data_IF_790067859725
#
_entry.id   IF_790067859725
#
_cell.length_a   1.000
_cell.length_b   1.000
_cell.length_c   1.000
_cell.angle_alpha   90.00
_cell.angle_beta   90.00
_cell.angle_gamma   90.00
#
_symmetry.space_group_name_H-M   'P 1'
#
loop_
_entity.id
_entity.type
_entity.pdbx_description
1 polymer ?
#
# COMPACT_ATOMS: atom_id res chain seq x y z
N UNK A 1 -5.15 -43.83 16.70
CA UNK A 1 -4.48 -42.80 16.58
C UNK A 1 -5.59 -41.82 16.37
N UNK A 2 -5.07 -40.39 16.68
CA UNK A 2 -5.94 -39.46 16.15
C UNK A 2 -6.12 -39.19 15.30
N UNK A 3 -7.31 -39.41 13.77
CA UNK A 3 -6.77 -38.76 12.99
C UNK A 3 -6.58 -37.45 12.00
N UNK A 4 -6.15 -36.60 12.90
CA UNK A 4 -6.45 -35.33 13.06
C UNK A 4 -4.20 -34.97 12.23
N UNK A 5 -3.75 -35.72 12.92
CA UNK A 5 -2.06 -36.10 12.81
C UNK A 5 -1.80 -35.82 11.38
N UNK A 6 -2.24 -35.76 9.91
CA UNK A 6 -1.74 -35.66 9.15
C UNK A 6 -0.59 -34.83 8.32
N UNK A 7 -0.25 -35.68 7.38
CA UNK A 7 0.92 -34.62 6.54
C UNK A 7 -0.15 -33.14 6.07
N UNK A 8 0.43 -31.97 5.78
CA UNK A 8 -0.72 -30.75 5.54
C UNK A 8 -1.75 -30.26 6.51
N UNK A 9 -1.94 -31.08 7.80
CA UNK A 9 -2.71 -30.40 8.76
C UNK A 9 -1.86 -29.26 8.99
N UNK A 10 -2.77 -28.22 9.93
CA UNK A 10 -2.77 -26.94 9.91
C UNK A 10 -2.77 -27.06 11.47
N UNK A 11 -1.63 -26.46 12.52
CA UNK A 11 -1.93 -26.45 14.17
C UNK A 11 -1.13 -25.38 14.93
N UNK A 12 -1.62 -25.29 15.95
CA UNK A 12 -1.04 -24.75 17.24
C UNK A 12 -0.44 -25.49 18.43
N UNK A 13 0.74 -25.02 18.57
CA UNK A 13 1.54 -25.08 19.83
C UNK A 13 2.03 -24.25 20.17
N UNK A 14 1.69 -24.39 22.06
CA UNK A 14 2.29 -23.12 22.68
C UNK A 14 2.03 -21.51 21.84
N UNK A 15 0.91 -21.55 21.54
CA UNK A 15 0.76 -20.10 20.60
C UNK A 15 1.23 -20.05 19.25
N UNK A 16 2.23 -21.31 18.60
CA UNK A 16 2.65 -20.65 17.79
C UNK A 16 2.34 -21.38 16.42
N UNK A 17 1.69 -21.36 15.19
CA UNK A 17 1.32 -21.98 14.84
C UNK A 17 2.47 -22.70 13.08
N UNK A 18 2.13 -23.59 12.85
CA UNK A 18 2.82 -24.50 12.09
C UNK A 18 2.21 -25.90 11.21
N UNK A 19 2.51 -26.46 10.33
CA UNK A 19 1.85 -27.55 9.02
C UNK A 19 3.32 -28.53 9.53
N UNK A 20 2.20 -29.60 9.55
CA UNK A 20 2.86 -30.90 10.02
C UNK A 20 3.76 -31.71 8.15
N UNK A 21 4.21 -31.63 8.36
CA UNK A 21 5.48 -32.18 7.67
C UNK A 21 5.86 -33.24 7.39
N UNK A 22 5.74 -34.07 8.68
CA UNK A 22 6.46 -35.76 9.01
C UNK A 22 5.06 -36.24 10.02
N UNK A 23 4.90 -37.26 10.06
CA UNK A 23 4.54 -38.46 11.57
C UNK A 23 5.40 -39.75 11.16
N UNK A 24 5.74 -39.89 12.66
CA UNK A 24 6.10 -41.24 12.72
C UNK A 24 7.24 -41.43 13.76
N UNK A 25 8.19 -42.37 13.64
CA UNK A 25 9.09 -42.77 14.66
C UNK A 25 10.25 -41.51 13.94
N UNK A 26 10.96 -41.53 15.17
CA UNK A 26 12.18 -40.30 15.15
C UNK A 26 13.55 -40.99 15.89
N UNK A 27 14.14 -41.58 15.42
CA UNK A 27 15.04 -42.64 16.53
C UNK A 27 16.36 -40.79 16.30
N UNK A 28 17.14 -41.18 17.86
CA UNK A 28 17.00 -42.35 19.22
C UNK A 28 15.75 -42.05 19.87
N UNK A 29 15.12 -41.29 19.82
CA UNK A 29 13.59 -40.80 20.60
C UNK A 29 12.76 -41.79 20.58
N UNK A 30 12.28 -42.55 21.44
CA UNK A 30 11.08 -43.09 21.47
C UNK A 30 9.74 -42.82 21.08
N UNK A 31 8.49 -43.43 20.59
CA UNK A 31 7.47 -43.05 20.39
C UNK A 31 7.10 -42.30 18.84
N UNK A 32 6.07 -41.84 18.75
CA UNK A 32 5.63 -41.40 17.66
C UNK A 32 5.57 -39.86 17.33
N UNK A 33 6.15 -39.12 16.71
CA UNK A 33 6.63 -37.53 16.54
C UNK A 33 6.36 -36.73 14.96
N UNK A 34 5.81 -35.37 15.47
CA UNK A 34 5.41 -34.83 14.26
C UNK A 34 6.43 -34.02 14.03
N UNK A 35 7.21 -33.84 12.82
CA UNK A 35 7.77 -32.71 12.01
C UNK A 35 6.79 -31.65 11.85
N UNK A 36 6.91 -30.29 12.13
CA UNK A 36 6.37 -29.21 12.09
C UNK A 36 6.96 -28.47 11.64
N UNK A 37 6.57 -27.96 10.32
CA UNK A 37 6.96 -26.25 9.69
C UNK A 37 6.55 -25.18 10.04
N UNK A 38 6.84 -24.76 10.92
CA UNK A 38 6.51 -23.16 11.49
C UNK A 38 6.51 -22.22 11.18
N UNK A 39 4.97 -21.62 11.35
CA UNK A 39 4.88 -20.44 10.35
C UNK A 39 6.33 -19.31 10.50
N UNK A 40 6.48 -19.07 11.66
CA UNK A 40 7.60 -18.24 12.23
C UNK A 40 9.24 -18.79 12.10
N UNK A 41 9.52 -18.14 11.12
CA UNK A 41 11.39 -18.21 10.88
C UNK A 41 11.89 -18.85 12.27
N UNK A 42 12.24 -18.23 12.83
CA UNK A 42 13.53 -18.69 14.50
C UNK A 42 12.58 -19.27 15.56
N UNK A 43 10.87 -20.48 14.90
CA UNK A 43 10.40 -21.31 16.08
C UNK A 43 11.35 -22.05 16.42
N UNK A 44 11.73 -22.82 14.93
CA UNK A 44 12.29 -24.45 14.87
C UNK A 44 13.67 -23.67 14.88
N UNK A 45 13.99 -25.05 14.67
CA UNK A 45 15.73 -25.65 14.80
C UNK A 45 16.14 -25.99 14.00
N UNK A 46 15.96 -26.14 13.39
CA UNK A 46 16.53 -27.20 11.95
C UNK A 46 15.82 -26.96 10.80
N UNK A 47 16.46 -27.89 9.66
CA UNK A 47 15.66 -27.54 8.12
C UNK A 47 14.56 -28.82 7.86
N UNK A 48 14.68 -29.85 9.22
CA UNK A 48 13.85 -31.35 8.53
C UNK A 48 14.77 -32.87 9.01
N UNK A 49 15.94 -32.54 9.19
CA UNK A 49 16.59 -33.24 9.47
C UNK A 49 16.74 -33.64 11.27
N UNK A 50 16.10 -34.75 11.74
CA UNK A 50 16.51 -35.53 12.65
C UNK A 50 17.57 -35.78 13.47
N UNK A 51 17.34 -35.76 14.65
CA UNK A 51 18.98 -36.27 15.86
C UNK A 51 19.77 -37.07 15.35
N UNK A 52 19.35 -38.42 14.32
CA UNK A 52 20.00 -39.62 13.24
C UNK A 52 20.48 -39.31 12.93
N UNK A 53 20.59 -37.85 12.12
CA UNK A 53 20.89 -36.93 11.07
C UNK A 53 20.45 -37.59 9.57
N UNK A 54 19.02 -38.31 9.73
CA UNK A 54 17.77 -38.66 8.73
C UNK A 54 17.08 -37.59 8.06
N UNK A 55 17.08 -36.93 7.00
CA UNK A 55 16.36 -36.29 6.60
C UNK A 55 14.77 -36.68 6.39
N UNK A 56 13.60 -36.19 7.04
CA UNK A 56 12.71 -36.48 7.40
C UNK A 56 11.92 -35.69 6.47
N UNK A 57 11.76 -34.42 6.41
CA UNK A 57 11.02 -33.71 5.34
C UNK A 57 12.58 -32.12 5.00
N UNK A 58 11.83 -30.99 4.63
CA UNK A 58 12.65 -30.42 3.67
C UNK A 58 11.62 -29.14 4.16
N UNK A 59 12.63 -27.81 5.25
CA UNK A 59 11.76 -26.44 5.08
C UNK A 59 12.98 -25.67 5.04
N UNK A 60 12.93 -24.54 5.41
CA UNK A 60 13.90 -23.24 5.41
C UNK A 60 14.58 -23.40 6.63
N UNK A 61 15.72 -23.01 6.93
CA UNK A 61 16.31 -23.30 8.28
C UNK A 61 15.99 -22.34 9.40
N UNK A 62 15.67 -22.91 10.46
CA UNK A 62 15.11 -22.45 11.91
C UNK A 62 13.75 -22.61 11.62
N UNK A 63 12.86 -22.74 10.34
CA UNK A 63 11.19 -23.43 10.56
C UNK A 63 10.92 -25.02 11.07
N UNK A 64 12.06 -25.98 10.89
CA UNK A 64 11.39 -27.10 11.68
C UNK A 64 11.72 -27.56 13.07
N UNK A 65 10.38 -28.12 13.66
CA UNK A 65 10.95 -28.68 14.85
C UNK A 65 9.99 -30.12 15.02
N UNK A 66 10.45 -30.55 15.72
CA UNK A 66 9.71 -32.53 16.37
C UNK A 66 8.99 -31.97 17.61
N UNK A 67 7.40 -32.46 17.44
CA UNK A 67 6.51 -32.25 18.21
C UNK A 67 6.35 -33.67 18.96
N UNK A 68 6.33 -34.18 20.34
CA UNK A 68 5.77 -35.38 20.48
C UNK A 68 4.03 -35.21 20.22
N UNK A 69 4.10 -36.61 19.39
CA UNK A 69 2.39 -37.07 19.15
C UNK A 69 1.54 -36.44 20.44
N UNK A 70 1.71 -36.81 21.50
CA UNK A 70 1.22 -36.83 22.84
C UNK A 70 1.41 -35.36 23.11
N UNK A 71 1.93 -34.43 22.54
CA UNK A 71 1.60 -33.05 23.39
C UNK A 71 -0.13 -32.11 22.55
N UNK A 72 0.32 -31.26 23.92
CA UNK A 72 -1.05 -30.65 23.79
C UNK A 72 -1.20 -29.86 22.62
N UNK A 73 -1.56 -30.70 21.72
CA UNK A 73 -1.42 -29.26 19.82
C UNK A 73 -2.57 -29.51 19.83
N UNK A 74 -2.98 -27.71 19.30
CA UNK A 74 -4.43 -27.40 19.04
C UNK A 74 -4.44 -27.62 17.56
N UNK A 75 -5.16 -28.85 16.85
CA UNK A 75 -5.52 -29.01 15.48
C UNK A 75 -6.80 -28.42 15.00
N UNK A 76 -7.34 -27.66 15.93
CA UNK A 76 -8.68 -27.15 15.83
C UNK A 76 -10.14 -28.35 15.64
N UNK A 77 -11.14 -26.98 15.43
CA UNK A 77 -12.55 -28.32 15.34
C UNK A 77 -12.68 -27.50 14.01
N UNK A 78 -13.95 -28.27 13.95
CA UNK A 78 -14.93 -27.56 12.26
C UNK A 78 -15.91 -26.67 12.73
N UNK A 79 -16.02 -25.78 11.41
CA UNK A 79 -17.09 -24.64 11.61
C UNK A 79 -18.16 -24.83 12.44
N UNK A 80 -19.18 -25.65 12.25
CA UNK A 80 -20.62 -25.73 13.11
C UNK A 80 -20.03 -26.42 14.51
N UNK A 81 -19.11 -26.77 14.61
CA UNK A 81 -18.58 -26.95 16.28
C UNK A 81 -17.52 -25.76 16.83
N UNK A 82 -16.89 -25.03 16.08
CA UNK A 82 -17.15 -23.45 16.46
C UNK A 82 -18.18 -22.60 17.02
N UNK A 83 -19.23 -22.37 15.78
CA UNK A 83 -19.79 -21.89 15.86
C UNK A 83 -20.78 -22.57 17.19
N UNK A 84 -21.18 -23.52 17.73
CA UNK A 84 -21.44 -23.37 18.78
C UNK A 84 -21.06 -23.36 20.38
N UNK A 85 -19.94 -24.23 20.36
CA UNK A 85 -19.03 -23.62 21.15
C UNK A 85 -18.87 -21.99 21.50
N UNK A 86 -18.67 -21.24 20.37
CA UNK A 86 -18.56 -19.59 20.32
C UNK A 86 -19.82 -19.02 20.84
N UNK A 87 -21.21 -19.07 20.42
CA UNK A 87 -22.78 -18.17 19.86
C UNK A 87 -22.88 -19.11 21.03
N UNK A 88 -23.18 -20.47 21.34
CA UNK A 88 -24.05 -21.48 22.02
C UNK A 88 -25.51 -21.93 20.85
N UNK A 89 -25.03 -21.88 19.74
CA UNK A 89 -26.17 -22.07 19.02
C UNK A 89 -27.32 -20.61 18.63
N UNK A 90 -26.93 -20.31 19.05
CA UNK A 90 -27.40 -18.19 18.35
C UNK A 90 -26.58 -17.59 17.68
N UNK A 91 -26.70 -17.68 16.08
CA UNK A 91 -26.09 -16.92 14.91
C UNK A 91 -26.44 -16.05 14.85
N UNK A 92 -25.69 -14.91 14.19
CA UNK A 92 -25.79 -13.71 14.17
C UNK A 92 -25.98 -13.86 12.95
N UNK A 93 -26.09 -12.25 11.87
CA UNK A 93 -25.68 -11.82 10.61
C UNK A 93 -24.38 -11.75 10.44
N UNK A 94 -23.15 -11.35 11.51
CA UNK A 94 -21.84 -11.95 11.76
C UNK A 94 -21.52 -12.34 12.32
N UNK A 95 -20.49 -13.42 12.14
CA UNK A 95 -19.81 -14.37 12.91
C UNK A 95 -18.00 -14.08 12.65
N UNK A 96 -17.53 -14.06 13.82
CA UNK A 96 -16.17 -14.22 14.15
C UNK A 96 -15.41 -14.74 14.84
N UNK A 97 -15.15 -16.34 14.05
CA UNK A 97 -14.32 -17.57 14.53
C UNK A 97 -12.88 -17.29 14.55
N UNK A 98 -12.39 -16.76 14.82
CA UNK A 98 -11.24 -16.32 15.14
C UNK A 98 -10.58 -17.27 15.71
N UNK A 99 -8.88 -17.26 15.27
CA UNK A 99 -8.21 -18.09 16.33
C UNK A 99 -6.69 -16.68 16.69
N UNK A 100 -6.09 -17.50 17.94
CA UNK A 100 -5.85 -16.75 18.85
C UNK A 100 -4.14 -16.04 17.67
N UNK A 101 -3.93 -14.67 17.63
CA UNK A 101 -2.80 -14.35 17.59
C UNK A 101 -1.63 -14.88 17.88
N UNK A 102 -0.45 -15.02 17.21
CA UNK A 102 0.73 -15.29 18.36
C UNK A 102 1.57 -14.44 18.87
N UNK A 103 2.21 -15.60 19.96
CA UNK A 103 3.23 -14.83 20.69
C UNK A 103 4.17 -13.55 20.00
N UNK A 104 4.17 -12.36 20.96
CA UNK A 104 3.87 -11.82 21.83
C UNK A 104 2.49 -12.21 22.50
N UNK A 105 1.35 -12.37 21.72
CA UNK A 105 0.25 -11.41 21.74
C UNK A 105 -0.59 -12.10 23.05
N UNK A 106 -1.03 -11.36 23.84
CA UNK A 106 -1.78 -12.22 25.03
C UNK A 106 -2.51 -13.18 24.36
N UNK A 107 -2.72 -14.39 24.97
CA UNK A 107 -3.81 -15.18 24.45
C UNK A 107 -5.42 -15.15 25.06
N UNK A 108 -6.24 -15.03 23.74
CA UNK A 108 -7.35 -15.00 24.03
C UNK A 108 -8.47 -16.12 24.15
N UNK A 109 -8.92 -16.05 25.03
CA UNK A 109 -9.68 -17.59 26.03
C UNK A 109 -10.77 -17.30 24.50
N UNK A 110 -11.67 -16.78 23.99
CA UNK A 110 -12.56 -16.53 23.20
C UNK A 110 -11.89 -16.99 21.54
N UNK A 111 -10.77 -17.90 21.61
CA UNK A 111 -10.08 -17.73 20.05
C UNK A 111 -10.70 -19.08 20.00
N UNK A 112 -11.05 -19.17 18.81
CA UNK A 112 -11.63 -20.89 18.19
C UNK A 112 -10.79 -21.05 16.98
N UNK A 113 -10.00 -22.14 16.70
CA UNK A 113 -9.15 -22.22 15.65
C UNK A 113 -10.20 -23.53 14.38
N UNK A 114 -10.67 -22.67 13.61
CA UNK A 114 -11.43 -23.70 12.33
C UNK A 114 -10.56 -24.56 11.64
N UNK A 115 -10.45 -25.22 11.91
CA UNK A 115 -9.37 -26.24 10.87
C UNK A 115 -10.30 -26.79 9.51
N UNK A 116 -11.37 -27.02 9.69
CA UNK A 116 -12.28 -28.06 8.61
C UNK A 116 -13.60 -26.92 8.49
N UNK A 117 -14.49 -26.70 7.34
CA UNK A 117 -15.50 -26.91 6.97
C UNK A 117 -16.72 -27.93 6.63
N UNK A 118 -17.61 -27.86 7.93
CA UNK A 118 -18.52 -29.26 7.45
C UNK A 118 -19.20 -29.31 6.14
N UNK A 119 -20.04 -30.23 6.00
CA UNK A 119 -20.95 -29.86 4.84
C UNK A 119 -22.05 -28.62 4.23
N UNK A 120 -22.14 -28.61 3.13
CA UNK A 120 -22.78 -27.23 2.47
C UNK A 120 -24.11 -27.34 3.62
N UNK A 121 -24.66 -28.18 2.98
CA UNK A 121 -26.04 -28.49 3.31
C UNK A 121 -26.47 -28.28 5.32
N UNK A 122 -25.27 -28.43 6.06
CA UNK A 122 -25.20 -28.00 7.54
C UNK A 122 -25.25 -26.83 7.90
N UNK A 123 -23.86 -26.69 6.81
CA UNK A 123 -23.98 -24.92 7.17
C UNK A 123 -24.93 -24.24 6.70
N UNK A 124 -25.52 -24.75 5.48
CA UNK A 124 -26.73 -23.60 4.79
C UNK A 124 -27.88 -23.58 6.29
N UNK A 125 -28.51 -24.15 6.96
CA UNK A 125 -28.98 -24.99 7.90
C UNK A 125 -29.14 -23.56 9.52
N UNK A 126 -27.79 -24.06 9.47
CA UNK A 126 -26.89 -22.88 10.84
C UNK A 126 -27.36 -21.61 10.44
N UNK A 127 -26.75 -21.24 9.03
CA UNK A 127 -26.00 -19.71 8.76
C UNK A 127 -26.92 -19.44 7.75
N UNK A 128 -28.31 -19.67 7.55
CA UNK A 128 -28.76 -18.99 6.39
C UNK A 128 -28.70 -17.47 6.26
N UNK A 129 -28.74 -16.76 7.66
CA UNK A 129 -28.91 -15.41 7.68
C UNK A 129 -27.49 -14.69 8.02
N UNK A 130 -26.39 -15.58 7.87
CA UNK A 130 -25.02 -15.13 7.84
C UNK A 130 -24.47 -14.05 6.95
N UNK A 131 -24.11 -13.03 6.89
CA UNK A 131 -23.82 -11.75 6.09
C UNK A 131 -22.14 -11.68 5.86
N UNK A 132 -21.66 -11.82 7.44
CA UNK A 132 -20.09 -11.81 7.34
C UNK A 132 -19.60 -12.91 8.35
N UNK A 133 -18.61 -13.35 7.41
CA UNK A 133 -17.73 -14.36 8.62
C UNK A 133 -16.40 -13.77 8.41
N UNK A 134 -15.64 -13.84 9.97
CA UNK A 134 -14.37 -13.92 10.09
C UNK A 134 -13.87 -15.05 11.12
N UNK A 135 -13.17 -15.61 9.83
CA UNK A 135 -11.85 -16.52 9.92
C UNK A 135 -10.80 -16.59 9.94
N UNK A 136 -10.36 -15.21 10.62
CA UNK A 136 -8.89 -14.58 10.76
C UNK A 136 -8.06 -15.39 11.91
N UNK A 137 -6.82 -16.20 11.02
CA UNK A 137 -6.10 -17.01 12.35
C UNK A 137 -6.83 -18.49 11.90
N UNK A 138 -7.41 -18.77 10.98
CA UNK A 138 -8.31 -20.15 10.87
C UNK A 138 -6.75 -21.03 10.75
N UNK A 139 -6.94 -22.44 10.48
CA UNK A 139 -6.29 -23.70 10.92
C UNK A 139 -6.76 -24.10 9.47
N UNK A 140 -7.41 -23.17 7.84
CA UNK A 140 -7.36 -24.06 6.93
C UNK A 140 -6.80 -24.19 6.10
N UNK A 141 -6.04 -25.39 5.67
CA UNK A 141 -5.21 -25.73 4.58
C UNK A 141 -4.63 -25.49 2.94
N UNK A 142 -6.16 -25.05 2.66
CA UNK A 142 -6.41 -24.95 0.92
C UNK A 142 -7.69 -23.87 1.07
N UNK A 143 -7.77 -23.09 -0.21
CA UNK A 143 -8.52 -22.27 -0.50
C UNK A 143 -9.98 -23.81 -0.81
N UNK A 144 -9.38 -24.69 -1.50
CA UNK A 144 -11.01 -26.06 -1.78
C UNK A 144 -11.37 -26.03 -0.41
N UNK A 145 -10.64 -26.41 0.90
CA UNK A 145 -11.82 -26.23 2.21
C UNK A 145 -12.91 -25.11 2.08
N UNK A 146 -12.76 -24.15 1.67
CA UNK A 146 -13.74 -23.02 1.20
C UNK A 146 -15.21 -23.56 0.28
N UNK A 147 -15.07 -24.45 -0.33
CA UNK A 147 -16.21 -24.48 -1.15
C UNK A 147 -17.18 -25.17 -0.59
N UNK A 148 -17.22 -25.94 0.42
CA UNK A 148 -18.58 -26.13 1.26
C UNK A 148 -19.30 -25.01 2.51
N UNK A 149 -18.69 -24.00 2.27
CA UNK A 149 -18.61 -22.82 2.67
C UNK A 149 -19.39 -21.74 2.14
N UNK A 150 -18.77 -21.74 0.57
CA UNK A 150 -18.97 -21.09 -0.49
C UNK A 150 -20.81 -21.57 -0.84
N UNK A 151 -21.17 -22.60 -0.76
CA UNK A 151 -22.01 -23.23 -1.25
C UNK A 151 -23.38 -23.43 0.12
N UNK A 152 -22.80 -23.33 1.45
CA UNK A 152 -23.74 -23.39 2.33
C UNK A 152 -24.37 -21.96 2.42
N UNK A 153 -23.63 -20.71 2.18
CA UNK A 153 -23.77 -19.24 2.80
C UNK A 153 -23.24 -18.48 1.11
N UNK A 154 -23.73 -18.89 0.28
CA UNK A 154 -23.82 -18.13 -1.08
C UNK A 154 -24.24 -16.85 -0.97
N UNK A 155 -24.69 -16.07 -0.17
CA UNK A 155 -25.52 -14.62 0.44
C UNK A 155 -24.29 -13.82 1.14
N UNK A 156 -23.11 -14.38 0.96
CA UNK A 156 -21.91 -13.89 1.69
C UNK A 156 -21.68 -12.18 1.23
N UNK A 157 -21.75 -11.44 2.34
CA UNK A 157 -21.07 -10.45 1.34
C UNK A 157 -19.85 -9.73 1.92
N UNK A 158 -19.40 -10.19 3.20
CA UNK A 158 -18.10 -10.31 3.80
C UNK A 158 -17.90 -11.51 4.23
N UNK A 159 -16.02 -11.90 3.95
CA UNK A 159 -15.40 -12.48 4.18
C UNK A 159 -14.15 -12.11 4.39
N UNK A 160 -13.35 -12.70 5.85
CA UNK A 160 -12.13 -12.15 6.39
C UNK A 160 -11.40 -13.39 6.96
N UNK A 161 -10.31 -13.75 5.94
CA UNK A 161 -9.68 -14.92 5.95
C UNK A 161 -8.02 -14.21 6.57
N UNK A 162 -7.86 -12.95 6.89
CA UNK A 162 -6.80 -12.76 7.48
C UNK A 162 -5.81 -13.61 8.29
N UNK A 163 -4.46 -13.60 8.18
CA UNK A 163 -3.58 -14.40 9.06
C UNK A 163 -3.69 -16.15 8.92
N UNK A 164 -4.53 -16.82 7.99
CA UNK A 164 -4.90 -18.01 7.75
C UNK A 164 -3.65 -18.77 7.00
N UNK A 165 -2.72 -18.57 5.93
CA UNK A 165 -1.45 -18.58 5.62
C UNK A 165 -0.45 -17.77 6.07
N UNK A 166 0.58 -18.53 7.07
CA UNK A 166 1.28 -16.91 7.27
C UNK A 166 3.02 -17.18 7.54
N UNK A 167 3.41 -18.39 6.15
CA UNK A 167 4.86 -19.00 5.56
C UNK A 167 5.09 -18.92 4.40
N UNK A 168 5.53 -18.18 3.56
CA UNK A 168 5.42 -17.82 2.07
C UNK A 168 6.59 -19.51 1.36
N UNK A 169 7.07 -20.26 2.65
CA UNK A 169 7.98 -21.07 2.00
C UNK A 169 7.25 -22.65 2.17
N UNK A 170 6.42 -23.05 2.80
CA UNK A 170 5.62 -24.26 3.31
C UNK A 170 4.62 -24.29 3.42
N UNK A 171 3.14 -23.21 3.40
CA UNK A 171 2.47 -23.37 3.68
C UNK A 171 1.32 -22.12 2.82
N UNK A 172 1.45 -22.81 1.70
CA UNK A 172 0.20 -21.16 1.57
C UNK A 172 -1.39 -21.54 0.72
N UNK A 173 -2.14 -21.02 0.65
CA UNK A 173 -3.48 -21.70 0.25
C UNK A 173 -3.77 -21.98 -1.29
N UNK A 174 -2.55 -21.82 -2.14
CA UNK A 174 -2.01 -22.43 -3.36
C UNK A 174 -2.93 -21.80 -4.40
N UNK A 175 -2.70 -21.86 -5.34
CA UNK A 175 -3.08 -21.51 -6.17
C UNK A 175 -4.77 -22.00 -6.56
N UNK A 176 -5.49 -21.12 -6.64
CA UNK A 176 -6.90 -21.94 -6.87
C UNK A 176 -7.40 -22.72 -8.40
N UNK A 177 -7.37 -23.53 -8.11
CA UNK A 177 -7.82 -24.57 -9.92
C UNK A 177 -8.94 -24.57 -9.83
N UNK A 178 -9.88 -24.75 -9.06
CA UNK A 178 -11.17 -24.11 -8.96
C UNK A 178 -11.34 -22.99 -7.73
N UNK A 179 -11.18 -21.95 -8.06
CA UNK A 179 -12.11 -20.84 -7.12
C UNK A 179 -13.68 -21.25 -6.04
N UNK A 180 -13.73 -21.36 -5.19
CA UNK A 180 -14.90 -21.09 -4.65
C UNK A 180 -15.78 -19.89 -5.33
N UNK A 181 -17.05 -20.18 -5.76
CA UNK A 181 -17.90 -19.26 -5.54
C UNK A 181 -18.93 -18.30 -5.01
N UNK A 182 -18.62 -17.62 -4.53
CA UNK A 182 -19.63 -16.52 -3.78
C UNK A 182 -20.52 -15.41 -4.56
N UNK A 183 -21.56 -15.71 -5.39
CA UNK A 183 -22.00 -14.74 -5.98
C UNK A 183 -22.56 -13.25 -5.54
N UNK A 184 -22.59 -12.89 -4.42
CA UNK A 184 -23.05 -11.65 -3.38
C UNK A 184 -21.55 -11.35 -2.80
N UNK A 185 -20.39 -11.79 -2.85
CA UNK A 185 -19.54 -11.84 -1.88
C UNK A 185 -18.86 -9.94 -2.56
N UNK A 186 -18.94 -9.15 -1.99
CA UNK A 186 -18.74 -7.75 -1.75
C UNK A 186 -17.02 -6.94 -1.48
N UNK A 187 -16.88 -7.68 -0.23
CA UNK A 187 -15.72 -7.21 0.73
C UNK A 187 -15.08 -8.65 1.36
N UNK A 188 -13.84 -8.70 0.73
CA UNK A 188 -13.14 -9.75 0.83
C UNK A 188 -11.27 -9.82 1.56
N UNK A 189 -10.95 -9.99 3.15
CA UNK A 189 -9.98 -9.43 3.57
C UNK A 189 -8.80 -10.85 3.05
N UNK A 190 -7.85 -10.15 2.93
CA UNK A 190 -6.55 -11.25 3.12
C UNK A 190 -5.33 -10.98 3.24
N UNK A 191 -5.14 -10.42 4.49
CA UNK A 191 -4.12 -9.75 4.94
C UNK A 191 -3.53 -10.41 5.52
N UNK A 192 -1.81 -10.44 5.24
CA UNK A 192 -1.40 -11.15 6.21
C UNK A 192 -1.65 -13.08 5.53
N UNK A 193 -1.83 -12.92 4.31
CA UNK A 193 -1.46 -14.57 4.21
C UNK A 193 -1.03 -15.06 3.02
N UNK A 194 -0.04 -14.19 2.96
CA UNK A 194 1.15 -14.79 1.92
C UNK A 194 0.38 -14.61 0.49
N UNK A 195 -0.26 -14.55 0.14
CA UNK A 195 -1.05 -14.68 -1.27
C UNK A 195 -0.67 -13.81 -2.59
N UNK A 196 -0.61 -14.56 -3.50
CA UNK A 196 0.11 -13.88 -4.79
C UNK A 196 -1.04 -13.08 -5.32
N UNK A 197 -0.48 -11.80 -6.08
CA UNK A 197 -1.22 -11.49 -6.98
C UNK A 197 -1.89 -12.09 -8.02
N UNK A 198 -1.38 -12.85 -8.78
CA UNK A 198 -1.43 -14.37 -9.43
C UNK A 198 -3.08 -15.09 -9.12
N UNK A 199 -3.12 -15.72 -7.44
CA UNK A 199 -3.66 -16.45 -6.24
C UNK A 199 -4.91 -15.49 -6.68
N UNK A 200 -5.13 -13.95 -6.15
CA UNK A 200 -5.93 -13.05 -6.11
C UNK A 200 -6.94 -13.19 -8.06
N UNK A 201 -6.01 -13.13 -8.52
CA UNK A 201 -6.54 -12.95 -10.41
C UNK A 201 -7.11 -14.20 -10.30
N UNK A 202 -7.12 -15.36 -9.74
CA UNK A 202 -7.14 -16.91 -10.11
C UNK A 202 -8.63 -17.46 -9.07
N UNK A 203 -8.90 -16.18 -8.12
CA UNK A 203 -10.24 -16.14 -7.32
C UNK A 203 -10.65 -15.39 -8.28
N UNK A 204 -10.62 -14.09 -8.97
CA UNK A 204 -11.56 -13.32 -9.59
C UNK A 204 -12.73 -14.11 -10.30
N UNK A 205 -12.97 -15.06 -11.04
CA UNK A 205 -14.41 -15.64 -11.56
C UNK A 205 -15.20 -16.06 -10.19
N UNK A 206 -14.56 -16.31 -9.07
CA UNK A 206 -15.43 -17.23 -8.24
C UNK A 206 -15.96 -15.89 -7.59
N UNK A 207 -15.82 -14.72 -7.65
CA UNK A 207 -16.17 -13.46 -6.82
C UNK A 207 -16.57 -11.99 -8.03
N UNK A 208 -17.65 -12.65 -8.58
CA UNK A 208 -18.15 -11.21 -9.49
C UNK A 208 -18.31 -10.27 -9.58
N UNK A 209 -18.98 -9.89 -7.57
CA UNK A 209 -19.24 -8.81 -7.13
C UNK A 209 -18.35 -7.68 -6.24
N UNK A 210 -17.16 -8.47 -6.61
CA UNK A 210 -15.97 -7.97 -5.20
C UNK A 210 -15.76 -6.82 -5.17
N UNK A 211 -16.45 -5.50 -4.29
CA UNK A 211 -15.51 -4.19 -4.51
C UNK A 211 -14.66 -3.97 -3.49
N UNK A 212 -14.90 -4.22 -2.72
CA UNK A 212 -13.27 -3.98 -1.71
C UNK A 212 -12.57 -5.36 -1.77
N UNK A 213 -11.68 -5.24 -1.47
CA UNK A 213 -10.18 -6.20 -1.59
C UNK A 213 -8.95 -5.98 -0.56
N UNK A 214 -8.36 -6.76 0.71
CA UNK A 214 -7.62 -6.51 1.17
C UNK A 214 -6.80 -7.23 1.16
N UNK A 215 -5.22 -6.69 0.77
CA UNK A 215 -4.24 -7.56 0.38
C UNK A 215 -2.94 -7.10 1.21
N UNK A 216 -3.11 -6.50 2.67
CA UNK A 216 -1.90 -5.86 3.66
C UNK A 216 -0.78 -7.32 3.95
N UNK A 217 0.37 -6.22 3.86
CA UNK A 217 0.98 -7.69 4.33
C UNK A 217 0.99 -8.61 3.74
N UNK A 218 1.04 -8.70 2.99
CA UNK A 218 1.07 -10.07 1.77
C UNK A 218 2.73 -10.25 1.40
N UNK A 219 3.62 -9.29 1.55
CA UNK A 219 4.97 -9.52 0.36
C UNK A 219 5.22 -9.50 -0.86
N UNK A 220 4.01 -8.29 -0.82
CA UNK A 220 3.64 -8.10 -2.79
C UNK A 220 4.85 -7.71 -3.25
N UNK A 221 6.06 -7.69 -4.03
CA UNK A 221 6.73 -7.17 -4.61
C UNK A 221 6.57 -6.32 -6.26
N UNK A 222 5.61 -7.01 -7.11
CA UNK A 222 5.52 -6.78 -8.17
C UNK A 222 3.90 -7.39 -8.44
N UNK A 223 2.84 -6.54 -9.07
CA UNK A 223 1.32 -7.23 -9.44
C UNK A 223 1.71 -7.52 -10.86
N UNK A 224 1.34 -8.71 -11.35
CA UNK A 224 1.26 -8.98 -13.00
C UNK A 224 -0.21 -8.68 -13.45
N UNK A 225 -0.02 -8.64 -14.78
CA UNK A 225 -1.18 -8.19 -15.36
C UNK A 225 -2.24 -9.04 -15.31
N UNK A 226 -3.62 -8.77 -14.87
CA UNK A 226 -4.95 -8.74 -14.32
C UNK A 226 -5.01 -9.87 -15.94
N UNK A 227 -6.01 -11.23 -15.91
CA UNK A 227 -6.33 -11.57 -17.15
C UNK A 227 -7.87 -10.63 -18.01
N UNK A 228 -7.87 -10.77 -18.37
CA UNK A 228 -9.40 -10.35 -19.25
C UNK A 228 -10.20 -10.43 -18.30
N UNK A 229 -11.44 -9.04 -17.87
CA UNK A 229 -12.26 -9.27 -17.42
C UNK A 229 -12.16 -9.73 -15.70
N UNK A 230 -10.82 -9.89 -15.23
CA UNK A 230 -10.86 -10.07 -13.32
C UNK A 230 -10.90 -8.72 -13.00
N UNK A 231 -11.54 -8.73 -11.91
CA UNK A 231 -11.60 -7.45 -10.47
C UNK A 231 -12.14 -6.45 -11.42
N UNK A 232 -13.24 -6.51 -12.38
CA UNK A 232 -13.95 -5.77 -12.87
C UNK A 232 -15.04 -4.84 -11.84
N UNK A 233 -15.20 -5.32 -11.01
CA UNK A 233 -16.32 -4.57 -10.45
C UNK A 233 -15.32 -4.13 -9.16
N UNK A 234 -14.06 -4.64 -8.78
CA UNK A 234 -13.33 -3.99 -7.86
C UNK A 234 -13.23 -2.55 -7.63
N UNK A 235 -14.10 -1.64 -6.59
CA UNK A 235 -13.30 -0.34 -6.29
C UNK A 235 -12.91 0.58 -5.37
N UNK A 236 -12.37 -0.62 -4.54
CA UNK A 236 -11.37 -0.56 -3.06
C UNK A 236 -10.38 -1.60 -3.37
N UNK A 237 -9.02 -0.93 -3.36
CA UNK A 237 -8.18 -1.92 -3.11
C UNK A 237 -6.85 -1.46 -2.31
N UNK A 238 -6.93 -2.05 -0.93
CA UNK A 238 -5.83 -2.05 0.24
C UNK A 238 -4.60 -2.96 -0.27
N UNK A 239 -3.05 -2.28 -0.59
CA UNK A 239 -2.15 -2.87 -0.85
C UNK A 239 -1.10 -2.38 0.47
N UNK A 240 -1.74 -1.95 1.77
CA UNK A 240 -0.66 -1.85 2.75
C UNK A 240 0.48 -2.61 3.25
N UNK A 241 1.56 -2.33 3.98
CA UNK A 241 2.83 -3.42 4.44
C UNK A 241 3.47 -3.76 3.42
N UNK A 242 3.35 -3.68 1.96
CA UNK A 242 4.20 -4.58 0.94
C UNK A 242 5.40 -4.04 0.62
N UNK A 243 5.85 -4.36 -0.75
CA UNK A 243 7.21 -3.97 -1.12
C UNK A 243 7.00 -3.81 -2.47
N UNK A 244 5.84 -2.98 -2.90
CA UNK A 244 5.66 -2.66 -4.15
C UNK A 244 6.59 -1.46 -4.83
N UNK A 245 6.79 -1.07 -5.96
CA UNK A 245 6.91 0.18 -6.55
C UNK A 245 5.88 0.49 -7.46
N UNK A 246 5.99 1.95 -7.62
CA UNK A 246 4.97 2.08 -8.54
C UNK A 246 4.64 2.03 -9.89
N UNK A 247 5.66 2.00 -10.93
CA UNK A 247 5.38 1.46 -12.30
C UNK A 247 5.01 -0.23 -12.22
N UNK A 248 4.92 -1.38 -11.59
CA UNK A 248 4.49 -2.37 -11.37
C UNK A 248 2.89 -2.30 -11.11
N UNK A 249 2.39 -1.43 -9.92
CA UNK A 249 0.81 -0.65 -9.87
C UNK A 249 0.16 -0.27 -10.77
N UNK A 250 0.81 0.75 -11.49
CA UNK A 250 0.62 1.40 -12.46
C UNK A 250 0.05 0.39 -13.53
N UNK A 251 0.89 -0.31 -14.16
CA UNK A 251 1.17 -1.56 -15.45
C UNK A 251 -0.12 -2.15 -14.93
N UNK A 252 -0.14 -2.90 -13.55
CA UNK A 252 -1.32 -3.78 -13.66
C UNK A 252 -2.86 -3.73 -13.01
N UNK A 253 -3.02 -2.40 -12.50
CA UNK A 253 -4.13 -1.76 -12.07
C UNK A 253 -5.16 -0.97 -12.98
N UNK A 254 -3.84 -0.07 -13.86
CA UNK A 254 -4.59 0.79 -14.67
C UNK A 254 -6.04 0.25 -15.38
N UNK A 255 -5.79 -0.75 -15.90
CA UNK A 255 -6.97 -1.64 -16.66
C UNK A 255 -8.12 -1.63 -16.23
N UNK A 256 -8.03 -1.70 -14.95
CA UNK A 256 -9.05 -1.70 -13.78
C UNK A 256 -10.55 -0.70 -13.74
N UNK A 257 -11.41 -0.92 -14.68
CA UNK A 257 -12.45 0.30 -15.06
C UNK A 257 -12.98 0.31 -13.65
N UNK A 258 -13.34 0.21 -12.26
CA UNK A 258 -14.00 0.76 -11.58
C UNK A 258 -13.07 1.02 -10.48
N UNK A 259 -11.30 0.97 -10.63
CA UNK A 259 -10.87 1.58 -9.32
C UNK A 259 -11.13 2.50 -8.74
N UNK A 260 -11.61 2.91 -7.25
CA UNK A 260 -11.96 4.22 -7.16
C UNK A 260 -10.63 4.58 -5.79
N UNK A 261 -10.70 3.76 -5.39
CA UNK A 261 -9.85 4.19 -3.97
C UNK A 261 -8.60 3.03 -3.85
N UNK A 262 -7.23 3.56 -4.14
CA UNK A 262 -5.79 2.62 -3.65
C UNK A 262 -5.01 3.00 -2.41
N UNK A 263 -4.88 1.88 -1.75
CA UNK A 263 -4.26 2.45 -0.65
C UNK A 263 -3.11 1.63 -0.66
N UNK A 264 -1.58 2.52 -1.04
CA UNK A 264 -0.50 2.08 -0.96
C UNK A 264 0.72 2.44 0.42
N UNK A 265 -0.24 2.67 1.35
CA UNK A 265 0.74 2.80 2.72
C UNK A 265 1.51 1.87 3.16
N UNK A 266 2.48 2.75 3.66
CA UNK A 266 3.65 1.69 3.87
C UNK A 266 3.79 0.59 2.77
N UNK A 267 5.02 1.40 1.53
CA UNK A 267 5.50 0.36 0.21
C UNK A 267 6.73 0.83 0.25
N UNK A 268 7.40 0.47 -1.11
CA UNK A 268 8.74 0.85 -1.21
C UNK A 268 9.25 2.05 -2.47
N UNK A 269 7.87 2.97 -2.68
CA UNK A 269 7.45 3.98 -3.56
C UNK A 269 8.27 5.24 -3.07
N UNK A 270 9.44 5.03 -3.49
CA UNK A 270 10.32 6.00 -4.18
C UNK A 270 10.06 7.92 -5.24
N UNK A 271 9.77 6.90 -6.06
CA UNK A 271 9.46 7.84 -7.58
C UNK A 271 8.00 7.64 -8.16
N UNK A 272 7.51 8.54 -8.82
CA UNK A 272 6.73 8.27 -9.78
C UNK A 272 6.95 8.86 -11.15
N UNK A 273 6.47 8.03 -12.30
CA UNK A 273 6.15 8.93 -13.58
C UNK A 273 4.90 9.16 -14.26
N UNK A 274 4.69 10.15 -14.97
CA UNK A 274 3.41 10.61 -15.66
C UNK A 274 3.13 9.40 -16.42
N UNK A 275 1.39 8.79 -15.90
CA UNK A 275 0.92 8.16 -16.98
C UNK A 275 -0.50 8.51 -17.15
N UNK A 276 -1.15 7.86 -18.46
CA UNK A 276 -2.55 8.39 -18.46
C UNK A 276 -3.33 8.11 -17.32
N UNK A 277 -4.23 9.01 -17.17
CA UNK A 277 -5.44 9.14 -15.85
C UNK A 277 -5.90 7.33 -15.68
N UNK A 278 -6.48 6.81 -14.63
CA UNK A 278 -6.94 5.77 -13.91
C UNK A 278 -8.38 6.31 -14.52
N UNK A 279 -9.56 5.27 -15.22
CA UNK A 279 -10.59 5.69 -15.58
C UNK A 279 -11.83 6.19 -14.32
N UNK A 280 -11.41 5.94 -13.13
CA UNK A 280 -12.08 6.17 -11.97
C UNK A 280 -11.78 6.56 -10.61
N UNK A 281 -10.13 6.79 -10.82
CA UNK A 281 -9.54 6.46 -9.65
C UNK A 281 -9.66 8.07 -8.96
N UNK A 282 -9.75 7.80 -7.82
CA UNK A 282 -10.20 9.62 -7.04
C UNK A 282 -9.52 9.70 -5.52
N UNK A 283 -8.97 8.30 -5.49
CA UNK A 283 -8.31 8.61 -3.62
C UNK A 283 -7.08 7.35 -4.60
N UNK A 284 -5.79 8.27 -3.42
CA UNK A 284 -4.48 7.57 -3.52
C UNK A 284 -3.80 7.72 -2.14
N UNK A 285 -3.73 6.90 -1.34
CA UNK A 285 -3.25 7.00 0.03
C UNK A 285 -1.76 6.62 -0.18
N UNK A 286 -0.45 7.31 0.04
CA UNK A 286 0.97 6.63 -0.20
C UNK A 286 2.37 7.12 0.99
N UNK A 287 1.17 7.38 2.26
CA UNK A 287 1.66 7.63 3.67
C UNK A 287 2.64 6.46 3.74
N UNK A 288 3.70 6.98 4.86
CA UNK A 288 4.84 5.61 5.24
C UNK A 288 5.79 5.44 3.73
N UNK A 289 5.67 5.54 2.72
CA UNK A 289 6.28 5.44 1.31
C UNK A 289 7.74 6.69 1.51
N UNK A 290 8.75 6.73 0.94
CA UNK A 290 10.21 7.14 0.46
C UNK A 290 9.60 8.28 -0.65
N UNK A 291 8.65 9.07 -0.95
CA UNK A 291 8.03 9.65 -2.23
C UNK A 291 8.57 11.30 -1.08
N UNK A 292 9.68 11.74 -1.95
CA UNK A 292 10.19 13.29 -1.32
C UNK A 292 10.47 14.66 -2.43
N UNK A 293 10.61 13.92 -3.58
CA UNK A 293 10.79 14.92 -4.43
C UNK A 293 9.59 15.22 -5.24
N UNK A 294 9.41 17.06 -5.71
CA UNK A 294 8.48 17.49 -6.07
C UNK A 294 8.15 16.90 -7.76
N UNK A 295 9.14 16.42 -8.63
CA UNK A 295 8.50 15.99 -9.93
C UNK A 295 7.61 14.84 -9.53
N UNK A 296 8.20 13.85 -8.81
CA UNK A 296 7.01 12.56 -9.05
C UNK A 296 5.60 13.13 -8.14
N UNK A 297 5.76 13.51 -7.09
CA UNK A 297 4.94 14.38 -6.41
C UNK A 297 3.56 15.25 -7.22
N UNK A 298 4.36 16.16 -8.42
CA UNK A 298 3.19 16.55 -9.73
C UNK A 298 3.20 15.56 -10.21
N UNK A 299 3.72 14.59 -10.78
CA UNK A 299 3.48 13.66 -11.84
C UNK A 299 1.97 12.45 -11.13
N UNK A 300 1.91 12.77 -10.19
CA UNK A 300 0.57 11.79 -9.12
C UNK A 300 -0.68 12.32 -10.23
N UNK A 301 -0.56 13.71 -10.40
CA UNK A 301 -2.16 14.52 -10.64
C UNK A 301 -2.10 13.82 -12.07
N UNK A 302 -1.76 13.16 -13.18
CA UNK A 302 -1.78 12.45 -14.31
C UNK A 302 -2.53 11.46 -13.73
N UNK A 303 -2.68 10.30 -12.77
CA UNK A 303 -2.94 9.37 -12.46
C UNK A 303 -4.99 9.59 -12.17
N UNK A 304 -5.38 10.46 -12.47
CA UNK A 304 -7.00 11.12 -12.30
C UNK A 304 -7.44 12.06 -13.37
N UNK A 305 -8.70 11.61 -13.38
CA UNK A 305 -9.25 12.27 -14.46
C UNK A 305 -10.13 13.59 -13.86
N UNK A 306 -10.16 13.74 -12.47
CA UNK A 306 -10.67 14.73 -12.11
C UNK A 306 -10.33 14.36 -10.61
N UNK A 307 -11.19 15.78 -9.67
CA UNK A 307 -10.87 16.39 -8.46
C UNK A 307 -10.74 14.47 -7.54
N UNK A 308 -9.44 14.88 -7.09
CA UNK A 308 -8.93 13.75 -6.18
C UNK A 308 -8.42 14.20 -4.66
N UNK A 309 -8.46 12.78 -3.90
CA UNK A 309 -8.19 13.02 -2.25
C UNK A 309 -6.62 12.18 -2.30
N UNK A 310 -5.94 13.14 -1.72
CA UNK A 310 -4.10 12.22 -1.73
C UNK A 310 -4.02 12.30 0.05
N UNK A 311 -3.13 10.77 0.63
CA UNK A 311 -2.43 11.20 1.53
C UNK A 311 -0.71 10.96 1.13
N UNK A 312 0.35 11.80 1.69
CA UNK A 312 1.34 11.63 1.83
C UNK A 312 1.75 12.49 3.16
N UNK A 313 3.44 11.71 3.24
CA UNK A 313 4.01 11.76 4.57
C UNK A 313 4.82 13.54 3.95
N UNK A 314 4.63 14.10 5.71
CA UNK A 314 5.08 15.07 5.01
C UNK A 314 6.87 15.16 5.41
N UNK A 315 7.54 15.45 4.25
CA UNK A 315 8.94 15.07 4.68
C UNK A 315 9.61 15.80 5.85
N UNK A 316 10.53 14.93 6.43
CA UNK A 316 11.15 15.16 7.64
C UNK A 316 11.94 16.47 7.60
N UNK A 317 12.71 16.94 6.48
CA UNK A 317 13.13 18.02 6.20
C UNK A 317 12.11 19.29 6.56
N UNK A 318 11.21 19.19 6.32
CA UNK A 318 9.99 19.96 6.20
C UNK A 318 8.78 19.72 7.72
N UNK A 319 9.16 18.89 8.54
CA UNK A 319 8.11 18.58 9.87
C UNK A 319 8.24 19.92 10.48
N UNK A 320 8.64 20.55 10.84
CA UNK A 320 8.57 21.77 11.54
C UNK A 320 7.66 22.64 11.16
N UNK A 321 7.52 22.63 10.05
CA UNK A 321 6.75 23.65 8.62
C UNK A 321 5.63 22.73 8.06
N UNK A 322 4.85 22.08 8.41
CA UNK A 322 3.57 20.67 7.52
C UNK A 322 2.77 22.00 6.93
N UNK A 323 2.24 23.32 7.49
CA UNK A 323 1.98 24.05 6.51
C UNK A 323 2.73 24.33 5.64
N UNK A 324 3.81 24.71 5.31
CA UNK A 324 4.17 25.27 4.40
C UNK A 324 3.83 23.80 3.04
N UNK A 325 4.34 22.77 3.61
CA UNK A 325 4.25 21.48 2.87
C UNK A 325 2.88 21.49 1.96
N UNK A 326 2.01 21.45 2.72
CA UNK A 326 0.87 21.39 2.63
C UNK A 326 0.34 22.40 1.55
N UNK A 327 0.75 24.00 2.04
CA UNK A 327 0.53 24.62 0.45
C UNK A 327 1.38 24.76 -0.46
N UNK A 328 2.48 24.20 -0.37
CA UNK A 328 3.12 23.61 -1.60
C UNK A 328 2.36 22.65 -2.98
N UNK A 329 2.25 21.62 -1.83
CA UNK A 329 1.27 20.29 -2.46
C UNK A 329 0.24 21.28 -3.06
N UNK A 330 -0.74 21.96 -2.19
CA UNK A 330 -2.21 22.37 -2.62
C UNK A 330 -2.02 23.40 -4.06
N UNK A 331 -0.37 24.34 -3.93
CA UNK A 331 -0.41 24.91 -5.15
C UNK A 331 -0.05 24.14 -6.56
N UNK A 332 0.90 22.99 -6.01
CA UNK A 332 1.40 22.39 -7.72
C UNK A 332 0.63 21.21 -8.26
N UNK A 333 -0.45 21.08 -7.44
CA UNK A 333 -1.99 20.10 -7.61
C UNK A 333 -3.21 20.66 -7.83
N UNK A 334 -3.36 21.06 -8.84
CA UNK A 334 -4.36 21.90 -9.60
C UNK A 334 -5.91 21.03 -9.61
N UNK A 335 -5.69 19.92 -9.25
CA UNK A 335 -7.00 18.58 -9.22
C UNK A 335 -7.27 18.19 -7.87
N UNK A 336 -6.23 18.71 -6.67
CA UNK A 336 -6.21 18.01 -5.55
C UNK A 336 -7.77 18.53 -4.85
N UNK A 337 -8.04 18.12 -4.59
CA UNK A 337 -9.50 18.23 -3.10
C UNK A 337 -9.29 17.99 -1.88
N UNK A 338 -8.77 16.96 -1.76
CA UNK A 338 -8.59 16.42 -0.23
C UNK A 338 -6.58 16.45 -0.01
N UNK A 339 -6.25 16.87 1.09
CA UNK A 339 -4.84 16.52 1.12
C UNK A 339 -4.85 15.81 2.58
N UNK A 340 -3.97 14.57 3.14
CA UNK A 340 -4.17 13.93 4.46
C UNK A 340 -5.53 14.36 5.27
N UNK A 341 -6.74 13.69 4.42
CA UNK A 341 -8.09 13.70 5.58
C UNK A 341 -8.78 15.23 5.43
N UNK A 342 -7.94 16.23 4.97
CA UNK A 342 -8.59 17.40 5.32
C UNK A 342 -9.15 17.80 3.98
N UNK A 343 -10.23 18.18 3.17
CA UNK A 343 -10.21 19.34 2.20
C UNK A 343 -9.74 20.20 1.65
N UNK A 344 -9.20 20.79 0.59
CA UNK A 344 -8.58 21.54 -0.03
C UNK A 344 -9.98 22.92 -0.06
N UNK A 345 -10.05 24.18 0.68
CA UNK A 345 -10.82 25.01 0.29
C UNK A 345 -10.45 26.15 -0.81
N UNK A 346 -11.59 26.40 -1.50
CA UNK A 346 -11.30 27.54 -2.76
C UNK A 346 -10.65 28.93 -2.25
N UNK A 347 -10.94 29.27 -0.84
CA UNK A 347 -10.04 29.97 -0.52
C UNK A 347 -8.64 29.54 0.02
N UNK A 348 -8.33 28.80 0.26
CA UNK A 348 -6.65 28.15 0.78
C UNK A 348 -5.96 27.94 -0.36
N UNK A 349 -6.94 27.19 -1.31
CA UNK A 349 -5.92 26.70 -2.69
C UNK A 349 -5.61 28.24 -3.52
N UNK A 350 -6.68 29.17 -3.54
CA UNK A 350 -6.19 30.54 -3.75
C UNK A 350 -4.87 31.14 -2.90
N UNK A 351 -4.82 31.14 -1.54
CA UNK A 351 -3.46 31.80 -1.12
C UNK A 351 -2.67 31.14 -1.21
N UNK A 352 -2.52 29.84 -1.48
CA UNK A 352 -1.94 28.67 -1.93
C UNK A 352 -0.58 28.94 -3.13
N UNK A 353 -1.39 29.24 -3.94
CA UNK A 353 -1.13 29.30 -5.39
C UNK A 353 -0.18 30.89 -5.44
N UNK A 354 -1.14 31.79 -5.13
CA UNK A 354 -0.17 33.47 -4.93
C UNK A 354 1.02 33.23 -3.77
N UNK A 355 0.76 32.62 -2.97
CA UNK A 355 2.14 32.07 -2.07
C UNK A 355 3.43 31.32 -2.69
N UNK A 356 2.99 30.46 -3.77
CA UNK A 356 3.56 30.03 -4.73
C UNK A 356 4.13 30.84 -5.61
N UNK A 357 3.43 31.32 -6.31
CA UNK A 357 3.81 32.48 -7.51
C UNK A 357 4.87 33.59 -6.69
N UNK A 358 5.05 33.89 -5.62
CA UNK A 358 6.07 34.74 -5.15
C UNK A 358 7.11 34.22 -4.73
N UNK A 359 7.22 33.03 -3.82
CA UNK A 359 7.89 31.95 -3.44
C UNK A 359 8.44 30.86 -3.96
N UNK A 360 8.22 30.27 -5.02
CA UNK A 360 8.14 29.54 -6.01
C UNK A 360 10.09 29.39 -6.10
N UNK A 361 10.84 28.30 -6.18
CA UNK A 361 12.16 28.47 -6.61
C UNK A 361 12.18 28.09 -7.92
N UNK A 362 13.70 28.57 -8.58
CA UNK A 362 13.67 29.08 -9.43
C UNK A 362 13.45 27.74 -10.62
N UNK A 363 13.59 26.37 -10.47
CA UNK A 363 13.16 25.02 -11.05
C UNK A 363 11.85 25.10 -11.17
N UNK A 364 11.00 25.31 -10.43
CA UNK A 364 9.31 24.86 -10.12
C UNK A 364 9.20 26.35 -11.22
N UNK A 365 9.97 27.51 -11.72
CA UNK A 365 8.85 28.65 -12.23
C UNK A 365 8.90 27.97 -13.92
N UNK A 366 9.83 27.04 -13.94
CA UNK A 366 10.15 27.00 -15.31
C UNK A 366 8.82 25.82 -16.11
N UNK A 367 8.40 25.38 -14.94
CA UNK A 367 7.02 24.06 -14.83
C UNK A 367 6.11 24.91 -15.35
N UNK A 368 5.26 23.58 -16.52
CA UNK A 368 4.00 24.14 -17.11
C UNK A 368 3.02 24.77 -16.18
N UNK A 369 3.02 23.71 -14.34
CA UNK A 369 2.12 24.62 -13.62
C UNK A 369 2.13 25.64 -12.89
N UNK A 370 3.20 26.58 -12.81
CA UNK A 370 3.72 27.91 -12.80
C UNK A 370 3.25 28.64 -13.15
N UNK A 371 3.98 28.47 -15.03
CA UNK A 371 2.84 29.03 -16.16
C UNK A 371 1.64 29.18 -16.69
N UNK A 372 0.91 28.54 -15.95
CA UNK A 372 -0.62 28.19 -15.90
C UNK A 372 -1.22 29.10 -15.08
N UNK A 373 -0.41 29.20 -13.70
CA UNK A 373 -0.82 29.69 -12.65
C UNK A 373 -0.58 31.25 -12.81
N UNK A 374 0.20 31.25 -13.56
CA UNK A 374 0.75 33.15 -13.74
C UNK A 374 -0.38 33.78 -15.12
N UNK A 375 -0.92 32.65 -15.88
CA UNK A 375 -2.02 33.10 -17.09
C UNK A 375 -3.45 32.81 -15.65
N UNK A 376 -3.57 32.25 -14.99
CA UNK A 376 -4.99 32.33 -13.87
C UNK A 376 -4.89 33.35 -13.24
N UNK A 377 -3.60 33.70 -12.50
CA UNK A 377 -3.74 34.94 -11.67
C UNK A 377 -3.72 36.73 -12.40
N UNK A 378 -3.01 36.64 -13.78
CA UNK A 378 -2.57 38.06 -14.25
C UNK A 378 -1.47 38.20 -13.71
N UNK A 379 -0.03 37.12 -13.28
CA UNK A 379 0.94 37.65 -13.82
C UNK A 379 1.91 37.37 -14.75
N UNK A 380 2.72 38.06 -15.01
CA UNK A 380 3.84 37.53 -16.25
C UNK A 380 4.65 36.57 -16.09
N UNK A 381 4.44 35.71 -17.08
CA UNK A 381 5.31 34.58 -16.81
C UNK A 381 7.37 34.28 -16.98
N UNK A 382 7.96 33.91 -16.09
CA UNK A 382 8.72 34.33 -16.63
C UNK A 382 9.90 33.65 -17.65
N UNK A 383 10.56 35.20 -18.40
CA UNK A 383 10.78 35.44 -19.42
C UNK A 383 11.84 34.25 -19.57
N UNK A 384 11.92 33.01 -20.19
CA UNK A 384 13.40 32.70 -20.72
C UNK A 384 14.52 33.60 -21.04
N UNK A 385 15.17 34.36 -19.79
CA UNK A 385 16.21 35.23 -20.11
C UNK A 385 17.40 34.59 -20.55
N UNK A 386 17.92 34.27 -21.36
CA UNK A 386 19.25 33.47 -21.91
C UNK A 386 20.09 33.95 -20.90
N UNK A 387 21.06 33.12 -20.63
CA UNK A 387 21.74 32.99 -19.65
C UNK A 387 22.68 34.40 -19.56
N UNK A 388 22.31 35.09 -18.64
CA UNK A 388 23.04 36.55 -18.31
C UNK A 388 24.35 36.44 -18.81
N UNK A 389 25.18 36.95 -20.20
CA UNK A 389 26.28 37.50 -20.28
C UNK A 389 26.63 38.24 -19.61
N UNK A 390 27.88 38.68 -18.82
CA UNK A 390 28.88 39.48 -18.16
C UNK A 390 28.19 40.87 -18.81
N UNK A 391 28.33 40.99 -20.12
CA UNK A 391 27.93 42.32 -20.72
C UNK A 391 26.44 43.01 -19.75
N UNK A 392 25.49 41.81 -19.22
CA UNK A 392 23.86 42.31 -18.97
C UNK A 392 24.31 42.72 -17.26
N UNK A 393 25.58 42.83 -16.67
CA UNK A 393 25.67 43.66 -15.45
C UNK A 393 26.40 45.10 -15.76
N UNK A 394 26.56 45.15 -16.26
CA UNK A 394 27.33 47.05 -16.46
C UNK A 394 26.46 47.93 -16.58
N UNK A 395 26.81 49.01 -15.84
CA UNK A 395 26.35 50.19 -15.64
C UNK A 395 27.15 50.93 -16.14
N UNK A 396 27.10 51.90 -16.83
CA UNK A 396 27.77 52.92 -17.49
C UNK A 396 27.59 54.21 -17.03
N UNK A 397 28.76 54.48 -16.58
CA UNK A 397 28.95 56.01 -15.89
C UNK A 397 29.52 57.31 -16.47
N UNK A 398 29.13 58.48 -16.87
CA UNK A 398 29.61 59.54 -17.56
C UNK A 398 29.82 60.45 -16.25
N UNK A 399 30.68 61.64 -16.99
CA UNK A 399 31.11 62.69 -15.93
C UNK A 399 31.27 63.58 -16.52
N UNK A 400 29.98 64.48 -16.07
CA UNK A 400 30.50 65.99 -16.96
C UNK A 400 29.99 67.35 -15.80
N UNK A 401 30.54 68.34 -16.74
CA UNK A 401 30.28 69.95 -15.85
C UNK A 401 29.28 70.47 -16.31
N UNK A 402 28.26 70.68 -15.98
CA UNK A 402 26.92 71.32 -16.09
C UNK A 402 27.00 72.59 -15.33
N UNK A 403 26.13 73.84 -16.30
CA UNK A 403 26.09 74.99 -15.46
C UNK A 403 24.58 75.05 -14.65
N UNK A 404 23.72 73.98 -14.55
CA UNK A 404 22.77 73.13 -13.89
C UNK A 404 22.87 72.17 -13.33
N UNK A 405 22.11 72.15 -12.14
CA UNK A 405 21.11 70.47 -11.85
C UNK A 405 20.50 69.75 -12.72
N UNK A 406 21.27 68.41 -13.89
CA UNK A 406 20.40 67.58 -14.41
C UNK A 406 19.17 67.20 -14.26
N UNK A 407 17.87 67.05 -14.63
CA UNK A 407 17.04 66.04 -14.67
C UNK A 407 16.96 65.04 -14.83
N UNK A 408 16.26 64.16 -14.41
CA UNK A 408 16.15 62.51 -14.40
C UNK A 408 16.23 62.20 -16.03
N UNK A 409 14.76 62.83 -16.74
CA UNK A 409 14.56 62.85 -18.11
C UNK A 409 16.22 62.67 -18.59
N UNK A 410 17.11 63.48 -18.58
CA UNK A 410 17.89 64.39 -19.29
C UNK A 410 19.32 63.01 -19.36
N UNK A 411 19.35 61.89 -18.29
CA UNK A 411 20.41 61.22 -18.02
C UNK A 411 20.92 60.39 -19.32
N UNK A 412 20.33 59.95 -20.20
CA UNK A 412 20.30 59.39 -21.08
C UNK A 412 21.51 60.02 -22.19
N UNK A 413 21.05 61.25 -22.49
CA UNK A 413 21.11 62.54 -23.41
C UNK A 413 22.85 62.99 -22.74
N UNK A 414 22.53 63.49 -21.56
CA UNK A 414 23.52 63.63 -20.90
C UNK A 414 24.74 62.50 -21.32
N UNK A 415 25.07 61.19 -20.74
CA UNK A 415 25.31 59.45 -20.96
C UNK A 415 26.18 60.02 -22.18
N UNK A 416 25.64 60.20 -23.00
CA UNK A 416 25.97 60.27 -24.29
C UNK A 416 26.94 61.27 -25.05
N UNK A 417 26.56 62.63 -24.33
CA UNK A 417 27.39 64.29 -24.20
C UNK A 417 28.31 63.97 -23.55
N UNK A 418 28.84 62.79 -22.46
CA UNK A 418 30.26 62.87 -21.71
C UNK A 418 31.43 62.27 -22.68
N UNK A 419 32.54 63.42 -22.75
CA UNK A 419 33.52 62.93 -22.78
C UNK A 419 34.38 61.55 -22.34
N UNK A 420 34.15 61.64 -21.26
CA UNK A 420 34.34 60.12 -20.45
C UNK A 420 33.73 59.70 -19.40
N UNK A 421 33.59 58.22 -19.89
CA UNK A 421 32.10 57.04 -20.03
C UNK A 421 33.21 56.05 -19.21
N UNK A 422 32.63 55.53 -18.33
CA UNK A 422 33.31 53.93 -17.81
C UNK A 422 32.29 52.67 -17.69
N UNK A 423 32.34 51.99 -17.62
CA UNK A 423 31.43 50.43 -17.87
C UNK A 423 32.00 49.70 -16.67
N UNK A 424 31.01 49.48 -15.38
CA UNK A 424 31.31 49.29 -14.57
C UNK A 424 30.44 48.13 -14.33
N UNK A 425 30.98 47.49 -12.98
CA UNK A 425 29.88 46.35 -12.09
C UNK A 425 28.99 47.12 -11.11
N UNK A 426 28.02 46.95 -10.94
CA UNK A 426 27.35 47.29 -9.83
C UNK A 426 28.08 47.51 -8.54
N UNK A 427 29.17 46.05 -8.56
CA UNK A 427 29.90 46.28 -7.42
C UNK A 427 31.07 46.72 -7.11
N UNK A 428 31.19 47.28 -8.10
CA UNK A 428 32.76 47.95 -8.34
C UNK A 428 32.88 48.89 -7.82
N UNK A 429 33.73 49.47 -6.39
CA UNK A 429 33.89 50.38 -5.76
C UNK A 429 34.88 51.68 -6.56
N UNK A 430 34.05 53.20 -6.40
CA UNK A 430 34.55 53.86 -7.05
C UNK A 430 35.28 54.65 -6.10
N UNK A 431 36.45 54.81 -6.94
CA UNK A 431 37.27 55.79 -5.68
C UNK A 431 37.54 57.51 -6.41
N UNK A 432 37.36 58.45 -6.35
CA UNK A 432 37.53 59.67 -6.89
C UNK A 432 39.15 59.42 -6.46
N UNK A 433 40.04 59.89 -7.37
CA UNK A 433 41.55 60.71 -7.22
C UNK A 433 41.57 61.73 -7.67
#
# INVERSE_FOLDING_TARGET
MDSTARVGARLVYRGEYGTVRYVGPLPPEPGIWIGVAWDRTRRGKHDGVGPDGTRYFTTEPLHAGFVRASAPIQWGTTFLHALREKYEGHVRPWLSLTGGAPPPAVPDASSVYVASIDDADAIHRACADVTTIDLSYALLPSWSALHNLAAGVPHLDTLVLSYVCRSPSHTRLGTPTAPPTWPHLTHLALNATQVSWADVCALSPGLPRLGTLELAANGLSILGMPPPNALRTLHTLHLQDNALDMDSVVDALRPLPGLQRLILTQNSITSVRPTSPFPALHTLALQGNALVDWPSIEALESFFAGPFALTLDTPAALAADEHAFRTEVIARLGMLASLNHTLVSPEERQDAERYFLSHAPPDARSTPRYRALCAQHGMEPPVDRAPATWQNKLVHVGVLCLGHPPAPDEAATLLDASHAQVALLCTMPLRAI
#
